data_IF_940451498961
#
_entry.id   IF_940451498961
#
_cell.length_a   1.000
_cell.length_b   1.000
_cell.length_c   1.000
_cell.angle_alpha   90.00
_cell.angle_beta   90.00
_cell.angle_gamma   90.00
#
_symmetry.space_group_name_H-M   'P 1'
#
loop_
_entity.id
_entity.type
_entity.pdbx_description
1 polymer ?
#
# COMPACT_ATOMS: atom_id res chain seq x y z
N UNK A 1 1.53 -13.90 4.52
CA UNK A 1 1.82 -12.68 5.16
C UNK A 1 3.20 -13.23 6.00
N UNK A 2 3.55 -14.23 6.68
CA UNK A 2 4.07 -14.64 7.33
C UNK A 2 5.43 -15.43 6.29
N UNK A 3 5.23 -15.46 5.72
CA UNK A 3 6.53 -16.69 4.88
C UNK A 3 7.72 -16.76 4.39
N UNK A 4 7.90 -15.08 4.12
CA UNK A 4 9.40 -14.65 3.33
C UNK A 4 10.64 -14.49 4.64
N UNK A 5 10.08 -13.96 5.71
CA UNK A 5 10.79 -13.29 6.20
C UNK A 5 10.37 -13.34 7.90
N UNK A 6 9.44 -13.90 8.38
CA UNK A 6 8.65 -14.03 9.56
C UNK A 6 8.65 -12.59 10.28
N UNK A 7 8.41 -12.17 9.36
CA UNK A 7 7.66 -10.52 9.67
C UNK A 7 8.63 -9.58 10.08
N UNK A 8 10.42 -10.20 9.92
CA UNK A 8 11.24 -9.23 10.84
C UNK A 8 11.30 -7.98 9.62
N UNK A 9 10.82 -7.60 8.25
CA UNK A 9 11.02 -6.74 7.66
C UNK A 9 10.02 -5.73 7.66
N UNK A 10 8.86 -6.11 7.74
CA UNK A 10 7.33 -5.26 8.56
C UNK A 10 7.60 -4.31 9.17
N UNK A 11 8.05 -4.90 10.29
CA UNK A 11 8.56 -3.73 11.22
C UNK A 11 9.95 -2.49 11.11
N UNK A 12 10.67 -2.83 9.82
CA UNK A 12 11.85 -1.78 9.46
C UNK A 12 11.00 -0.85 8.47
N UNK A 13 9.93 -1.84 7.41
CA UNK A 13 8.97 -0.57 6.75
C UNK A 13 8.41 0.01 7.53
N UNK A 14 7.70 -0.28 8.86
CA UNK A 14 6.79 0.22 9.44
C UNK A 14 7.73 1.73 9.93
N UNK A 15 8.76 1.58 10.51
CA UNK A 15 9.57 2.34 11.39
C UNK A 15 10.39 3.50 10.11
N UNK A 16 10.71 3.13 9.00
CA UNK A 16 10.86 4.15 7.59
C UNK A 16 9.57 4.90 7.98
N UNK A 17 8.75 4.29 7.66
CA UNK A 17 7.09 4.84 7.25
C UNK A 17 6.78 5.97 8.58
N UNK A 18 7.23 5.96 9.72
CA UNK A 18 6.92 6.35 10.52
C UNK A 18 8.16 7.56 10.71
N UNK A 19 9.22 7.71 10.40
CA UNK A 19 10.10 8.38 10.42
C UNK A 19 9.89 9.21 9.42
N UNK A 20 9.46 8.98 8.32
CA UNK A 20 9.35 10.06 7.31
C UNK A 20 8.01 10.74 7.58
N UNK A 21 6.70 10.02 8.04
CA UNK A 21 5.74 10.64 8.45
C UNK A 21 6.36 12.10 9.34
N UNK A 22 7.36 11.51 10.58
CA UNK A 22 7.49 12.81 11.41
C UNK A 22 8.23 13.55 10.97
N UNK A 23 9.30 13.28 9.98
CA UNK A 23 10.02 14.11 8.95
C UNK A 23 9.17 15.25 8.43
N UNK A 24 7.94 14.67 7.72
CA UNK A 24 7.12 15.57 7.31
C UNK A 24 6.53 16.64 7.54
N UNK A 25 6.03 16.06 9.32
CA UNK A 25 4.93 16.68 10.17
C UNK A 25 6.30 17.89 10.87
N UNK A 26 7.55 17.62 11.20
CA UNK A 26 8.46 18.52 11.75
C UNK A 26 8.91 19.40 10.79
N UNK A 27 8.78 19.04 9.20
CA UNK A 27 8.84 20.33 8.57
C UNK A 27 7.57 20.79 8.14
N UNK A 28 6.21 20.57 8.20
CA UNK A 28 5.37 21.70 8.09
C UNK A 28 5.27 22.60 9.46
N UNK A 29 5.30 21.90 10.39
CA UNK A 29 5.14 22.69 11.39
C UNK A 29 6.75 23.66 12.00
N UNK A 30 7.85 23.49 11.42
CA UNK A 30 9.04 24.23 11.20
C UNK A 30 8.22 25.55 10.17
N UNK A 31 8.05 25.15 9.32
CA UNK A 31 7.36 26.27 8.22
C UNK A 31 6.26 26.74 9.00
N UNK A 32 5.64 26.44 9.43
CA UNK A 32 3.91 27.21 10.21
C UNK A 32 4.98 28.69 11.69
N UNK A 33 6.13 27.80 12.01
CA UNK A 33 6.67 28.37 12.78
C UNK A 33 7.08 29.57 12.55
N UNK A 34 8.00 29.01 10.89
CA UNK A 34 8.66 30.71 10.94
C UNK A 34 8.13 30.99 9.75
N UNK A 35 7.51 31.04 9.63
CA UNK A 35 6.64 32.10 8.79
C UNK A 35 5.84 32.95 9.54
N UNK A 36 5.86 34.61 9.35
CA UNK A 36 5.32 35.58 10.57
C UNK A 36 4.07 35.20 9.74
N UNK A 37 3.16 35.72 10.57
CA UNK A 37 1.47 35.53 10.66
C UNK A 37 0.93 37.19 10.08
N UNK A 38 1.48 37.91 9.88
CA UNK A 38 1.07 39.57 9.39
C UNK A 38 2.85 39.84 9.17
N UNK A 39 3.04 40.58 8.17
CA UNK A 39 3.88 41.51 7.55
C UNK A 39 4.45 42.42 8.81
N UNK A 40 3.98 42.60 9.72
CA UNK A 40 3.92 43.60 10.51
C UNK A 40 4.46 43.30 11.83
N UNK A 41 5.18 41.84 12.01
CA UNK A 41 6.15 41.27 13.21
C UNK A 41 7.32 40.83 12.16
N UNK A 42 8.70 41.33 13.28
CA UNK A 42 9.69 41.05 12.83
C UNK A 42 9.90 39.46 12.63
N UNK A 43 10.74 38.77 11.48
CA UNK A 43 10.47 37.26 11.70
C UNK A 43 11.44 37.08 12.44
N UNK A 44 11.37 36.02 13.26
CA UNK A 44 11.99 35.38 14.56
C UNK A 44 13.63 34.70 14.24
N UNK A 45 13.65 34.32 12.59
CA UNK A 45 14.76 33.72 12.18
C UNK A 45 15.00 34.69 10.95
N UNK A 46 16.71 34.42 10.45
CA UNK A 46 16.66 35.72 9.14
C UNK A 46 15.83 34.42 7.83
N UNK A 47 15.44 35.25 6.84
CA UNK A 47 15.47 33.89 6.02
C UNK A 47 16.56 32.78 5.11
N UNK A 48 17.55 33.66 5.15
CA UNK A 48 18.81 32.31 4.96
C UNK A 48 18.36 30.95 5.76
N UNK A 49 18.47 31.20 6.99
CA UNK A 49 18.34 29.74 7.94
C UNK A 49 17.34 29.19 7.97
N UNK A 50 16.13 29.62 7.28
CA UNK A 50 14.20 28.91 7.52
C UNK A 50 15.27 28.29 5.91
N UNK A 51 15.07 28.71 4.79
CA UNK A 51 15.72 27.94 4.19
C UNK A 51 16.49 26.99 4.07
N UNK A 52 17.73 27.20 4.51
CA UNK A 52 18.59 25.84 5.01
C UNK A 52 18.12 24.78 5.68
N UNK A 53 17.59 25.34 6.97
CA UNK A 53 17.15 23.82 7.45
C UNK A 53 15.99 23.29 7.07
N UNK A 54 14.78 24.28 5.97
CA UNK A 54 13.94 23.30 5.02
C UNK A 54 14.56 22.08 3.58
N UNK A 55 15.69 22.86 3.75
CA UNK A 55 16.33 21.96 2.72
C UNK A 55 17.04 20.73 2.99
N UNK A 56 17.42 20.57 4.36
CA UNK A 56 18.11 19.57 4.47
C UNK A 56 17.03 18.64 5.21
N UNK A 57 15.86 19.35 5.82
CA UNK A 57 14.63 18.45 6.27
C UNK A 57 14.32 17.67 4.84
N UNK A 58 13.95 18.40 3.59
CA UNK A 58 13.83 17.54 2.64
C UNK A 58 14.40 16.51 1.96
N UNK A 59 15.28 17.07 1.88
CA UNK A 59 16.95 16.18 1.52
C UNK A 59 16.52 14.44 2.19
N UNK A 60 16.15 15.20 3.50
CA UNK A 60 16.07 13.77 4.68
C UNK A 60 15.04 13.65 4.09
N UNK A 61 13.74 13.69 3.54
CA UNK A 61 12.62 12.90 3.72
C UNK A 61 12.57 12.54 2.42
N UNK A 62 13.27 13.23 1.39
CA UNK A 62 13.73 12.14 0.02
C UNK A 62 14.58 10.90 -0.15
N UNK A 63 15.57 11.04 0.46
CA UNK A 63 16.23 9.87 1.40
C UNK A 63 15.12 8.74 1.87
N UNK A 64 14.39 9.36 2.75
CA UNK A 64 13.61 8.40 3.63
C UNK A 64 12.34 7.58 2.58
N UNK A 65 11.94 8.16 1.86
CA UNK A 65 11.29 7.82 0.31
C UNK A 65 11.91 7.09 -0.21
N UNK A 66 13.09 7.22 -1.21
CA UNK A 66 13.38 6.17 -1.63
C UNK A 66 14.13 4.69 -0.81
N UNK A 67 14.38 4.78 0.33
CA UNK A 67 14.53 4.00 1.13
C UNK A 67 13.64 3.06 1.50
N UNK A 68 12.22 3.90 1.78
CA UNK A 68 11.36 3.01 1.29
C UNK A 68 10.46 2.08 0.56
N UNK A 69 10.48 3.15 -0.56
CA UNK A 69 10.37 2.43 -1.69
C UNK A 69 11.50 1.31 -2.20
N UNK A 70 12.51 1.07 -1.79
CA UNK A 70 13.50 -0.19 -2.08
C UNK A 70 13.38 -1.20 -1.73
N UNK A 71 13.19 -1.15 0.21
CA UNK A 71 12.63 -1.98 1.19
C UNK A 71 11.15 -2.38 0.75
N UNK A 72 10.03 -1.90 0.11
CA UNK A 72 8.56 -2.48 -0.62
C UNK A 72 9.13 -3.25 -1.71
N UNK A 73 9.86 -3.19 -2.77
CA UNK A 73 9.84 -3.58 -4.00
C UNK A 73 10.66 -4.82 -3.75
N UNK A 74 12.00 -4.56 -2.54
CA UNK A 74 12.57 -5.97 -2.34
C UNK A 74 11.56 -6.69 -1.37
N UNK A 75 11.04 -6.69 -0.69
CA UNK A 75 10.18 -7.34 -0.03
C UNK A 75 9.21 -8.13 -0.78
N UNK A 76 8.54 -7.04 -1.86
CA UNK A 76 7.51 -7.74 -2.77
C UNK A 76 8.54 -8.78 -3.96
N UNK A 77 9.56 -8.64 -4.43
CA UNK A 77 10.30 -9.24 -4.76
C UNK A 77 10.47 -10.63 -4.38
N UNK A 78 11.33 -10.79 -3.41
CA UNK A 78 10.99 -11.98 -2.19
C UNK A 78 10.31 -12.62 -2.19
N UNK A 79 9.24 -12.14 -1.81
CA UNK A 79 7.92 -12.80 -1.40
C UNK A 79 6.97 -13.55 -2.71
N UNK A 80 7.22 -12.94 -3.84
CA UNK A 80 7.05 -13.22 -4.66
C UNK A 80 7.70 -14.88 -5.48
N UNK A 81 9.03 -14.69 -5.45
CA UNK A 81 10.19 -15.47 -5.83
C UNK A 81 9.97 -16.41 -4.70
N UNK A 82 9.62 -16.90 -3.46
CA UNK A 82 9.56 -17.68 -2.50
C UNK A 82 8.21 -18.64 -2.92
N UNK A 83 7.10 -18.09 -3.09
CA UNK A 83 5.61 -18.05 -3.65
C UNK A 83 5.80 -19.12 -4.72
N UNK A 84 6.31 -18.29 -6.30
CA UNK A 84 6.61 -18.90 -7.23
C UNK A 84 7.54 -20.67 -7.20
N UNK A 85 8.28 -20.45 -6.33
CA UNK A 85 9.68 -21.85 -6.06
C UNK A 85 8.58 -22.68 -5.31
N UNK A 86 7.39 -22.46 -4.56
CA UNK A 86 6.53 -23.47 -3.46
C UNK A 86 5.68 -23.79 -4.54
N UNK A 87 5.32 -23.06 -5.55
CA UNK A 87 4.25 -23.51 -6.26
C UNK A 87 4.87 -24.38 -7.39
N UNK A 88 5.98 -24.30 -8.13
CA UNK A 88 6.79 -24.55 -8.82
C UNK A 88 7.00 -26.34 -8.26
N UNK A 89 8.13 -26.33 -6.90
CA UNK A 89 8.10 -27.88 -6.62
C UNK A 89 6.80 -28.77 -5.97
N UNK A 90 5.75 -27.94 -6.16
CA UNK A 90 4.27 -28.51 -5.61
C UNK A 90 3.86 -29.37 -6.86
N UNK A 91 3.72 -28.99 -8.21
CA UNK A 91 3.07 -28.81 -9.18
C UNK A 91 4.56 -30.23 -9.87
N UNK A 92 5.92 -30.05 -9.65
CA UNK A 92 6.54 -31.27 -10.05
C UNK A 92 6.60 -32.36 -9.20
N UNK A 93 6.00 -32.21 -7.97
CA UNK A 93 5.52 -33.72 -6.77
C UNK A 93 3.98 -33.79 -6.99
N UNK A 94 3.02 -33.33 -7.48
CA UNK A 94 1.92 -33.20 -8.23
C UNK A 94 1.75 -35.06 -8.48
N UNK A 95 0.57 -35.56 -8.42
CA UNK A 95 0.68 -37.04 -9.10
C UNK A 95 0.22 -36.73 -10.34
N UNK A 96 0.39 -37.79 -11.19
CA UNK A 96 -0.22 -37.73 -12.94
C UNK A 96 -1.61 -37.45 -12.99
N UNK A 97 -2.69 -38.01 -11.75
CA UNK A 97 -3.69 -37.80 -11.70
C UNK A 97 -4.23 -36.29 -11.66
N UNK A 98 -3.09 -35.54 -11.30
CA UNK A 98 -4.01 -34.22 -10.82
C UNK A 98 -3.61 -33.19 -12.44
N UNK A 99 -2.56 -33.54 -13.15
CA UNK A 99 -2.47 -33.10 -14.51
C UNK A 99 -3.36 -33.85 -15.53
N UNK A 100 -3.96 -35.31 -15.71
CA UNK A 100 -5.66 -35.70 -16.22
C UNK A 100 -6.45 -34.78 -16.15
N UNK A 101 -6.82 -34.53 -14.83
CA UNK A 101 -7.89 -33.90 -13.84
C UNK A 101 -7.99 -32.44 -14.03
N UNK A 102 -6.66 -31.51 -14.34
CA UNK A 102 -6.54 -30.34 -14.69
C UNK A 102 -5.84 -29.84 -16.01
N UNK A 103 -6.78 -29.28 -16.99
CA UNK A 103 -6.22 -28.77 -18.21
C UNK A 103 -4.88 -28.06 -18.16
N UNK A 104 -4.27 -28.27 -18.85
CA UNK A 104 -2.83 -27.70 -18.93
C UNK A 104 -2.46 -25.77 -19.08
N UNK A 105 -3.86 -25.17 -19.65
CA UNK A 105 -4.07 -24.07 -19.47
C UNK A 105 -4.84 -23.57 -18.27
N UNK A 106 -5.42 -24.15 -17.37
CA UNK A 106 -5.13 -23.35 -16.11
C UNK A 106 -4.44 -23.83 -14.93
N UNK A 107 -3.22 -24.49 -15.45
CA UNK A 107 -2.16 -24.46 -14.87
C UNK A 107 -1.05 -23.21 -15.28
N UNK A 108 -1.04 -23.07 -16.17
CA UNK A 108 -0.37 -21.86 -17.12
C UNK A 108 -0.70 -20.36 -16.56
N UNK A 109 -2.47 -20.70 -16.35
CA UNK A 109 -2.82 -18.98 -16.37
C UNK A 109 -2.39 -19.27 -14.90
N UNK A 110 -2.72 -20.05 -13.89
CA UNK A 110 -2.48 -19.31 -12.52
C UNK A 110 -0.83 -19.21 -12.40
N UNK A 111 -0.08 -19.96 -12.93
CA UNK A 111 1.46 -19.92 -12.75
C UNK A 111 1.95 -18.37 -13.40
N UNK A 112 1.39 -17.86 -14.59
CA UNK A 112 1.15 -16.47 -15.66
C UNK A 112 0.77 -15.11 -14.91
N UNK A 113 -1.05 -15.44 -14.42
CA UNK A 113 -1.44 -14.03 -14.46
C UNK A 113 -1.79 -14.20 -12.89
N UNK A 114 -1.94 -15.13 -12.00
CA UNK A 114 -2.17 -15.06 -10.91
C UNK A 114 -0.34 -14.66 -10.21
N UNK A 115 0.55 -15.14 -10.57
CA UNK A 115 1.97 -14.96 -10.04
C UNK A 115 2.06 -13.36 -10.44
N UNK A 116 2.10 -13.00 -11.76
CA UNK A 116 1.83 -11.25 -12.10
C UNK A 116 1.17 -10.54 -11.26
N UNK A 117 0.01 -11.11 -10.55
CA UNK A 117 -0.47 -10.35 -9.91
C UNK A 117 -0.04 -9.96 -8.21
N UNK A 118 -0.01 -11.15 -7.59
CA UNK A 118 1.11 -11.59 -6.83
C UNK A 118 2.45 -10.92 -6.69
N UNK A 119 2.68 -10.72 -7.87
CA UNK A 119 4.26 -10.21 -8.00
C UNK A 119 4.19 -8.23 -8.10
N UNK A 120 3.09 -8.07 -8.76
CA UNK A 120 3.17 -6.27 -8.99
C UNK A 120 2.37 -6.40 -8.00
N UNK A 121 0.97 -6.58 -8.14
CA UNK A 121 -0.23 -5.55 -8.07
C UNK A 121 -0.32 -5.66 -6.23
N UNK A 122 -0.04 -6.88 -5.25
CA UNK A 122 -0.33 -7.56 -4.42
C UNK A 122 0.67 -5.81 -3.11
N UNK A 123 1.76 -6.05 -3.60
CA UNK A 123 3.04 -5.16 -3.13
C UNK A 123 2.63 -4.17 -3.19
N UNK A 124 2.17 -3.41 -3.79
CA UNK A 124 1.61 -1.92 -4.40
C UNK A 124 0.00 -2.11 -3.52
N UNK A 125 -0.31 -2.77 -3.96
CA UNK A 125 -2.08 -2.49 -2.85
C UNK A 125 -1.48 -2.62 -1.20
N UNK A 126 -0.65 -3.52 -0.94
CA UNK A 126 -0.62 -3.54 0.92
C UNK A 126 0.30 -1.97 0.86
N UNK A 127 1.06 -1.62 0.12
CA UNK A 127 2.25 -1.06 0.44
C UNK A 127 1.39 0.71 1.02
N UNK A 128 0.56 0.94 -0.72
CA UNK A 128 -0.12 2.24 0.12
C UNK A 128 -1.21 2.15 0.75
N UNK A 129 -1.62 1.08 0.77
CA UNK A 129 -2.76 0.82 2.51
C UNK A 129 -2.00 0.93 3.41
N UNK A 130 -1.09 0.52 3.63
CA UNK A 130 -0.15 0.92 5.08
C UNK A 130 0.57 2.16 4.89
N UNK A 131 0.81 2.68 3.89
CA UNK A 131 1.28 4.07 3.67
C UNK A 131 -0.51 4.97 4.09
N UNK A 132 -1.47 4.75 3.56
CA UNK A 132 -3.06 5.72 3.91
C UNK A 132 -3.05 5.81 5.07
N UNK A 133 -2.58 4.52 5.71
CA UNK A 133 -3.32 3.83 7.29
C UNK A 133 -2.33 5.11 8.07
N UNK A 134 -1.03 4.80 8.25
CA UNK A 134 -0.07 5.54 8.94
C UNK A 134 0.06 6.62 8.63
N UNK A 135 0.04 7.51 7.62
CA UNK A 135 -0.83 8.86 6.95
C UNK A 135 -1.45 9.55 8.23
N UNK A 136 -2.99 8.56 8.17
CA UNK A 136 -4.16 8.56 8.49
C UNK A 136 -3.82 9.01 10.17
N UNK A 137 -3.26 7.88 10.53
CA UNK A 137 -2.83 8.19 11.91
C UNK A 137 -2.02 8.95 12.42
N UNK A 138 -0.91 9.08 11.69
CA UNK A 138 0.15 10.83 12.21
C UNK A 138 -0.69 12.04 12.11
N UNK A 139 -1.75 12.10 10.68
CA UNK A 139 -2.29 13.24 11.19
C UNK A 139 -3.25 13.39 12.28
N UNK A 140 -4.02 12.46 12.88
CA UNK A 140 -4.87 12.69 13.87
C UNK A 140 -3.77 12.26 15.40
N UNK A 141 -2.47 11.96 15.26
CA UNK A 141 -2.09 12.28 16.24
C UNK A 141 -1.73 14.04 16.93
N UNK A 142 -1.07 14.38 15.20
CA UNK A 142 -0.46 15.46 15.29
C UNK A 142 -1.84 16.94 15.72
N UNK A 143 -3.19 16.65 15.08
CA UNK A 143 -3.85 17.54 15.36
C UNK A 143 -4.75 17.73 16.89
N UNK A 144 -4.73 16.12 17.57
CA UNK A 144 -4.73 16.15 18.87
C UNK A 144 -3.88 17.03 19.79
N UNK A 145 -2.34 17.17 19.26
CA UNK A 145 -1.52 17.79 20.24
C UNK A 145 -1.96 19.48 19.93
N UNK A 146 -2.41 19.36 19.06
CA UNK A 146 -2.45 21.59 18.56
C UNK A 146 -3.86 21.46 19.03
N UNK A 147 -4.79 21.01 18.90
CA UNK A 147 -6.09 20.98 19.35
C UNK A 147 -7.04 19.71 19.95
N UNK A 148 -6.85 19.63 21.03
CA UNK A 148 -7.60 18.31 21.89
C UNK A 148 -9.14 17.96 21.20
N UNK A 149 -9.85 19.15 21.12
CA UNK A 149 -11.49 18.84 20.47
C UNK A 149 -11.57 18.22 19.28
N UNK A 150 -10.42 18.33 18.38
CA UNK A 150 -10.69 17.74 16.82
C UNK A 150 -10.67 16.19 17.25
N UNK A 151 -10.37 15.71 18.46
CA UNK A 151 -10.96 14.45 18.49
C UNK A 151 -11.84 13.43 18.53
N UNK A 152 -12.85 14.97 19.04
CA UNK A 152 -14.36 14.52 19.08
C UNK A 152 -15.27 14.16 17.82
N UNK A 153 -14.15 15.00 17.00
CA UNK A 153 -14.77 14.87 15.70
C UNK A 153 -14.47 13.42 15.08
N UNK A 154 -13.01 13.15 15.12
CA UNK A 154 -12.59 12.04 14.01
C UNK A 154 -13.37 10.34 14.53
N UNK A 155 -14.04 10.79 15.95
CA UNK A 155 -14.86 9.71 16.28
C UNK A 155 -15.48 9.23 15.76
N UNK A 156 -16.99 9.93 15.27
CA UNK A 156 -18.03 9.66 14.93
C UNK A 156 -17.21 9.49 13.30
N UNK A 157 -16.98 10.32 12.42
CA UNK A 157 -15.91 10.19 11.18
C UNK A 157 -16.01 8.52 11.05
N UNK A 158 -14.73 8.32 11.94
CA UNK A 158 -14.60 6.54 11.81
C UNK A 158 -15.19 5.55 12.04
N UNK A 159 -16.25 5.79 13.02
CA UNK A 159 -17.47 5.04 13.21
C UNK A 159 -17.81 4.98 11.47
N UNK A 160 -18.36 6.12 11.31
CA UNK A 160 -19.45 5.87 10.08
C UNK A 160 -18.58 5.31 8.79
N UNK A 161 -17.49 5.63 9.09
CA UNK A 161 -16.36 4.82 7.62
C UNK A 161 -16.15 3.71 7.89
N UNK A 162 -16.32 3.43 9.07
CA UNK A 162 -16.24 1.41 9.29
C UNK A 162 -17.75 0.91 8.78
N UNK A 163 -18.54 1.81 9.40
CA UNK A 163 -19.96 1.46 8.70
C UNK A 163 -20.09 1.35 7.23
N UNK A 164 -20.11 2.47 6.41
CA UNK A 164 -19.65 2.48 5.41
C UNK A 164 -19.08 0.95 4.26
N UNK A 165 -17.64 0.58 4.91
CA UNK A 165 -16.37 -0.11 4.58
C UNK A 165 -17.52 -1.54 4.70
N UNK A 166 -17.85 -1.66 5.89
CA UNK A 166 -18.57 -2.82 6.06
C UNK A 166 -19.90 -2.85 5.18
N UNK A 167 -20.48 -2.28 4.56
CA UNK A 167 -21.21 -2.26 3.64
C UNK A 167 -21.17 -2.63 2.51
N UNK A 168 -19.86 -1.77 2.21
CA UNK A 168 -19.75 -1.68 0.76
C UNK A 168 -19.00 -2.83 0.33
N UNK A 169 -18.25 -3.28 0.96
CA UNK A 169 -17.13 -4.65 0.92
C UNK A 169 -17.94 -5.44 0.44
N UNK A 170 -19.06 -6.29 1.00
CA UNK A 170 -19.87 -7.42 0.37
C UNK A 170 -20.04 -7.11 -1.04
N UNK A 171 -21.00 -6.33 -1.12
CA UNK A 171 -21.48 -5.91 -2.29
C UNK A 171 -20.51 -5.55 -3.74
N UNK A 172 -19.30 -5.08 -3.13
CA UNK A 172 -18.07 -4.76 -4.00
C UNK A 172 -17.54 -6.08 -4.65
N UNK A 173 -17.62 -7.18 -3.52
CA UNK A 173 -17.12 -8.49 -3.48
C UNK A 173 -18.22 -8.94 -4.61
N UNK A 174 -19.43 -9.25 -4.06
CA UNK A 174 -20.39 -9.97 -5.10
C UNK A 174 -20.31 -9.17 -6.76
N UNK A 175 -20.37 -7.46 -6.93
CA UNK A 175 -20.27 -7.21 -8.02
C UNK A 175 -18.49 -7.99 -8.99
N UNK A 176 -17.70 -8.35 -8.28
CA UNK A 176 -16.21 -8.59 -9.11
C UNK A 176 -16.26 -9.83 -9.13
N UNK A 177 -17.74 -10.74 -8.03
CA UNK A 177 -17.83 -11.95 -8.99
C UNK A 177 -18.45 -12.18 -10.07
N UNK A 178 -19.68 -11.26 -9.85
CA UNK A 178 -20.65 -11.46 -11.11
C UNK A 178 -19.80 -11.12 -12.30
N UNK A 179 -18.92 -9.74 -11.88
CA UNK A 179 -18.39 -9.88 -13.59
C UNK A 179 -17.52 -10.35 -13.65
N UNK A 180 -16.91 -11.39 -13.66
CA UNK A 180 -15.85 -12.52 -13.77
C UNK A 180 -16.64 -13.74 -13.83
N UNK A 181 -18.11 -14.19 -13.58
CA UNK A 181 -18.90 -14.96 -14.14
C UNK A 181 -19.17 -14.89 -15.41
N UNK A 182 -19.69 -13.08 -15.94
CA UNK A 182 -20.45 -12.70 -17.05
C UNK A 182 -19.64 -12.57 -18.21
N UNK A 183 -18.15 -12.29 -18.05
CA UNK A 183 -17.13 -12.25 -18.76
C UNK A 183 -15.81 -13.66 -19.38
N UNK A 184 -16.58 -14.73 -18.52
CA UNK A 184 -16.31 -15.89 -19.31
C UNK A 184 -16.79 -16.20 -20.56
N UNK A 185 -17.97 -16.46 -20.64
CA UNK A 185 -19.31 -16.63 -21.56
C UNK A 185 -18.96 -15.85 -22.96
N UNK A 186 -18.28 -14.53 -22.28
CA UNK A 186 -18.56 -14.03 -23.70
C UNK A 186 -17.11 -13.99 -24.33
N UNK A 187 -16.21 -14.17 -23.67
CA UNK A 187 -15.27 -14.61 -24.73
C UNK A 187 -15.24 -16.11 -25.37
N UNK A 188 -15.76 -17.11 -24.41
CA UNK A 188 -16.50 -18.27 -25.17
C UNK A 188 -17.01 -18.03 -26.46
N UNK A 189 -18.14 -17.55 -26.37
CA UNK A 189 -19.41 -17.27 -27.42
C UNK A 189 -18.36 -16.17 -28.76
N UNK A 190 -17.30 -16.11 -28.30
CA UNK A 190 -16.43 -15.06 -29.52
C UNK A 190 -15.36 -16.45 -29.52
N UNK A 191 -15.20 -17.18 -29.05
CA UNK A 191 -13.85 -18.22 -29.47
C UNK A 191 -14.67 -19.08 -30.20
N UNK A 192 -15.93 -19.56 -29.87
CA UNK A 192 -16.91 -20.74 -30.97
C UNK A 192 -17.00 -20.20 -32.33
N UNK A 193 -17.50 -18.39 -32.23
CA UNK A 193 -17.81 -17.87 -33.46
C UNK A 193 -16.37 -17.56 -34.95
N UNK A 194 -15.19 -17.53 -33.76
CA UNK A 194 -13.90 -17.40 -34.73
C UNK A 194 -14.08 -18.99 -35.16
N UNK A 195 -14.08 -19.96 -34.39
CA UNK A 195 -13.96 -21.36 -35.18
C UNK A 195 -14.92 -21.99 -35.96
N UNK A 196 -15.84 -21.38 -36.14
CA UNK A 196 -17.07 -21.69 -36.97
C UNK A 196 -18.31 -22.26 -36.32
#
# INVERSE_FOLDING_TARGET
>A
ITTAYGGALAPFIILAQILFQTLQIGSNYWMAWATPISADVEPPVKGTTLIEVYVVLAIGSALCVLVRALLLVTFGYKTATILFNKMHLTIFRAPMSFFDSTPSGQILNRASTDQSAVDIDIPYQVGSFAFSLIQLLGIIIVMSQVAWQVFIVFIPVIAISIHYQRFYLPSARELSHLCGVCKAPIIQHFAETISG
#
